data_IF_584690531475
#
_entry.id   IF_584690531475
#
_cell.length_a   1.000
_cell.length_b   1.000
_cell.length_c   1.000
_cell.angle_alpha   90.00
_cell.angle_beta   90.00
_cell.angle_gamma   90.00
#
_symmetry.space_group_name_H-M   'P 1'
#
loop_
_entity.id
_entity.type
_entity.pdbx_description
1 polymer ?
#
# COMPACT_ATOMS: atom_id res chain seq x y z
N UNK A 1 -4.08 -10.79 4.96
CA UNK A 1 -3.12 -11.52 4.32
C UNK A 1 -2.47 -11.94 5.23
N UNK A 2 -2.00 -13.09 5.58
CA UNK A 2 -0.97 -13.46 6.15
C UNK A 2 0.40 -13.04 5.90
N UNK A 3 1.61 -13.03 6.74
CA UNK A 3 2.94 -12.32 6.39
C UNK A 3 3.44 -13.54 5.64
N UNK A 4 3.26 -15.03 6.19
CA UNK A 4 3.90 -15.67 5.46
C UNK A 4 3.50 -16.11 4.06
N UNK A 5 2.36 -15.85 3.74
CA UNK A 5 1.98 -15.86 2.46
C UNK A 5 2.82 -14.91 1.45
N UNK A 6 2.74 -13.86 1.85
CA UNK A 6 3.19 -12.79 1.30
C UNK A 6 4.95 -13.30 1.05
N UNK A 7 5.55 -13.69 1.99
CA UNK A 7 7.03 -14.36 1.78
C UNK A 7 7.47 -14.80 1.18
N UNK A 8 6.32 -15.93 1.05
CA UNK A 8 6.49 -17.13 0.22
C UNK A 8 6.42 -17.03 -1.07
N UNK A 9 5.55 -15.72 -1.56
CA UNK A 9 5.17 -14.99 -3.02
C UNK A 9 6.40 -15.05 -3.51
N UNK A 10 7.27 -13.47 -2.44
CA UNK A 10 8.11 -13.36 -3.07
C UNK A 10 9.55 -13.79 -2.86
N UNK A 11 9.92 -14.87 -2.08
CA UNK A 11 11.08 -15.73 -2.41
C UNK A 11 10.97 -16.57 -3.71
N UNK A 12 9.71 -17.05 -3.89
CA UNK A 12 9.64 -17.98 -5.25
C UNK A 12 9.46 -17.58 -6.28
N UNK A 13 9.16 -15.91 -6.45
CA UNK A 13 9.25 -15.84 -7.67
C UNK A 13 10.52 -15.16 -9.28
N UNK A 14 11.25 -15.07 -8.51
CA UNK A 14 12.73 -14.93 -9.17
C UNK A 14 12.52 -16.74 -10.16
N UNK A 15 12.70 -17.97 -8.78
CA UNK A 15 12.47 -19.59 -9.41
C UNK A 15 11.36 -19.28 -10.01
N UNK A 16 10.35 -19.37 -9.85
CA UNK A 16 9.14 -20.10 -10.39
C UNK A 16 8.52 -18.58 -12.09
N UNK A 17 9.14 -17.89 -11.98
CA UNK A 17 8.60 -16.59 -13.09
C UNK A 17 9.81 -15.55 -13.59
N UNK A 18 10.41 -15.86 -13.02
CA UNK A 18 11.95 -14.92 -13.51
C UNK A 18 11.74 -13.76 -13.19
N UNK A 19 10.91 -12.85 -12.15
CA UNK A 19 10.47 -11.32 -11.89
C UNK A 19 10.74 -11.42 -10.51
N UNK A 20 11.19 -10.04 -10.46
CA UNK A 20 11.64 -9.64 -8.67
C UNK A 20 10.32 -8.50 -8.50
N UNK A 21 9.89 -8.59 -7.68
CA UNK A 21 8.87 -7.33 -6.78
C UNK A 21 9.59 -6.06 -6.26
N UNK A 22 9.61 -4.80 -6.98
CA UNK A 22 10.27 -3.81 -6.43
C UNK A 22 9.21 -3.15 -5.91
N UNK A 23 8.53 -3.03 -6.57
CA UNK A 23 6.79 -2.06 -5.54
C UNK A 23 5.95 -3.17 -4.74
N UNK A 24 5.54 -2.91 -3.45
CA UNK A 24 4.64 -3.63 -2.52
C UNK A 24 3.93 -2.63 -2.48
N UNK A 25 2.73 -3.01 -2.97
CA UNK A 25 1.01 -2.07 -3.03
C UNK A 25 0.39 -2.70 -1.65
N UNK A 26 -0.06 -1.81 -0.51
CA UNK A 26 -0.61 -2.03 0.27
C UNK A 26 -1.59 -0.60 1.01
N UNK A 27 -2.59 -1.42 1.57
CA UNK A 27 -3.53 -0.63 2.67
C UNK A 27 -3.12 -0.41 3.56
N UNK A 28 -2.40 0.57 4.31
CA UNK A 28 -1.91 0.69 5.39
C UNK A 28 -0.69 -0.06 6.06
N UNK A 29 -1.06 -1.32 5.57
CA UNK A 29 -0.30 -2.66 6.43
C UNK A 29 0.65 -2.49 6.20
N UNK A 30 1.24 -2.05 7.61
CA UNK A 30 2.32 -2.07 7.71
C UNK A 30 3.17 -3.87 8.56
N UNK A 31 2.91 -4.69 8.71
CA UNK A 31 3.45 -6.04 9.31
C UNK A 31 3.64 -6.78 8.18
N UNK A 32 2.91 -6.80 6.89
CA UNK A 32 3.37 -7.50 5.84
C UNK A 32 4.27 -7.00 4.95
N UNK A 33 5.07 -5.57 4.91
CA UNK A 33 5.86 -5.40 4.42
C UNK A 33 6.69 -5.05 4.83
N UNK A 34 6.92 -4.89 6.26
CA UNK A 34 8.28 -5.26 7.09
C UNK A 34 8.78 -6.53 6.89
N UNK A 35 7.56 -7.64 7.20
CA UNK A 35 7.95 -8.90 7.03
C UNK A 35 8.77 -9.25 5.28
N UNK A 36 8.37 -8.76 4.51
CA UNK A 36 9.11 -8.93 3.41
C UNK A 36 10.34 -7.96 2.79
N UNK A 37 10.80 -6.67 3.93
CA UNK A 37 11.56 -6.00 4.08
C UNK A 37 12.87 -6.85 4.35
N UNK A 38 12.28 -7.38 5.97
CA UNK A 38 13.05 -7.77 6.18
C UNK A 38 13.60 -9.29 6.13
N UNK A 39 12.83 -9.81 5.13
CA UNK A 39 13.13 -11.01 4.62
C UNK A 39 14.39 -11.12 3.43
N UNK A 40 14.66 -9.74 2.77
CA UNK A 40 15.04 -9.68 2.02
C UNK A 40 15.32 -10.29 0.94
N UNK A 41 14.24 -10.72 0.09
CA UNK A 41 14.23 -12.06 -0.76
C UNK A 41 14.72 -11.57 -2.00
N UNK A 42 15.48 -10.51 -2.37
CA UNK A 42 16.10 -10.33 -3.71
C UNK A 42 18.05 -10.03 -3.07
N UNK A 43 17.88 -10.08 -2.06
CA UNK A 43 19.56 -9.80 -1.39
C UNK A 43 19.43 -7.75 -1.44
N UNK A 44 20.34 -7.33 -0.86
CA UNK A 44 20.70 -5.93 -0.84
C UNK A 44 20.78 -4.90 -2.02
N UNK A 45 20.48 -5.62 -3.14
CA UNK A 45 20.88 -5.01 -4.11
C UNK A 45 19.60 -4.62 -4.34
N UNK A 46 18.39 -4.64 -3.81
CA UNK A 46 17.12 -4.52 -4.75
C UNK A 46 15.89 -3.97 -3.15
N UNK A 47 15.39 -2.72 -3.05
CA UNK A 47 14.65 -2.25 -2.25
C UNK A 47 13.32 -2.21 -2.30
N UNK A 48 12.77 -2.63 -2.27
CA UNK A 48 11.43 -3.30 -2.21
C UNK A 48 10.54 -1.72 -1.44
N UNK A 49 9.76 -1.12 -2.86
CA UNK A 49 9.38 0.26 -2.08
C UNK A 49 8.00 -0.12 -1.85
N UNK A 50 6.91 0.45 -0.87
CA UNK A 50 6.13 0.53 -0.53
C UNK A 50 5.30 1.90 -0.79
N UNK A 51 4.23 0.95 -1.60
CA UNK A 51 2.77 2.15 -2.64
C UNK A 51 1.96 2.08 -1.49
N UNK A 52 1.27 3.36 -1.21
CA UNK A 52 -0.27 2.75 -1.09
C UNK A 52 -1.28 2.52 -2.15
N UNK A 53 -2.16 1.84 -1.65
CA UNK A 53 -3.52 1.55 -2.84
C UNK A 53 -4.31 2.42 -3.13
N UNK A 54 -4.61 2.79 -4.04
CA UNK A 54 -5.44 3.94 -4.79
C UNK A 54 -6.87 4.22 -3.54
N UNK A 55 -7.36 2.80 -3.46
CA UNK A 55 -8.22 2.65 -2.88
C UNK A 55 -8.58 3.13 -1.47
N UNK A 56 -7.49 3.44 -0.63
CA UNK A 56 -7.06 3.56 0.26
C UNK A 56 -6.65 4.94 0.55
N UNK A 57 -5.77 5.25 -0.37
CA UNK A 57 -5.69 6.85 -0.84
C UNK A 57 -7.36 7.69 -1.25
N UNK A 58 -8.08 6.91 -1.80
CA UNK A 58 -9.24 7.73 -1.80
C UNK A 58 -10.19 7.28 -0.50
N UNK A 59 -10.75 6.34 0.11
CA UNK A 59 -10.77 6.48 1.31
C UNK A 59 -10.60 7.30 2.63
N UNK A 60 -9.32 7.57 2.48
CA UNK A 60 -8.73 8.43 3.64
C UNK A 60 -8.93 9.76 2.82
N UNK A 61 -8.85 10.22 1.98
CA UNK A 61 -9.04 11.75 1.38
C UNK A 61 -10.86 12.16 1.44
N UNK A 62 -11.46 10.95 0.91
CA UNK A 62 -13.18 10.82 1.51
C UNK A 62 -13.11 10.70 2.92
N UNK A 63 -12.89 10.58 4.00
CA UNK A 63 -13.01 10.46 5.20
C UNK A 63 -12.47 12.31 5.96
N UNK A 64 -11.51 12.20 5.60
CA UNK A 64 -10.42 14.02 5.57
C UNK A 64 -11.47 15.22 5.33
N UNK A 65 -12.05 15.20 3.80
CA UNK A 65 -12.72 15.94 3.89
C UNK A 65 -13.88 15.94 4.20
N UNK A 66 -15.06 14.49 4.82
CA UNK A 66 -16.42 14.61 5.47
C UNK A 66 -16.36 15.01 6.66
N UNK A 67 -14.46 15.00 7.75
CA UNK A 67 -14.14 15.32 9.10
C UNK A 67 -14.39 17.39 8.64
N UNK A 68 -13.20 17.59 7.64
CA UNK A 68 -13.54 18.91 6.84
C UNK A 68 -14.93 19.90 6.81
N UNK A 69 -15.62 19.33 6.50
CA UNK A 69 -16.74 19.54 6.29
C UNK A 69 -17.90 19.88 7.22
N UNK A 70 -17.61 18.71 8.44
CA UNK A 70 -18.35 19.02 9.76
C UNK A 70 -17.52 20.13 10.76
N UNK A 71 -16.12 20.24 10.47
CA UNK A 71 -15.59 21.51 11.18
C UNK A 71 -15.68 22.98 10.84
N UNK A 72 -16.01 22.97 9.17
CA UNK A 72 -15.74 24.51 8.79
C UNK A 72 -17.11 24.26 7.90
N UNK A 73 -18.54 24.48 8.00
CA UNK A 73 -19.72 24.38 7.33
C UNK A 73 -19.48 25.44 6.50
N UNK A 74 -18.70 26.52 6.17
CA UNK A 74 -18.43 27.12 4.77
C UNK A 74 -17.89 26.02 3.62
N UNK A 75 -17.19 25.39 3.78
CA UNK A 75 -16.31 24.32 2.88
C UNK A 75 -17.72 23.19 2.77
N UNK A 76 -18.51 24.05 0.91
CA UNK A 76 -19.19 23.20 0.27
C UNK A 76 -19.40 24.14 -0.67
N UNK A 77 -20.17 23.33 -1.64
CA UNK A 77 -20.69 24.13 -2.83
C UNK A 77 -21.57 23.20 -3.73
N UNK A 78 -22.63 23.84 -4.37
CA UNK A 78 -23.53 22.69 -5.25
C UNK A 78 -22.57 22.46 -6.13
N UNK A 79 -21.90 21.06 -6.45
CA UNK A 79 -21.49 20.75 -7.96
C UNK A 79 -22.29 21.54 -8.73
N UNK A 80 -21.09 22.19 -9.94
CA UNK A 80 -21.98 22.18 -11.09
C UNK A 80 -22.15 21.43 -12.39
N UNK A 81 -22.90 20.55 -11.80
CA UNK A 81 -23.25 19.30 -12.21
C UNK A 81 -24.30 19.85 -13.41
#
# INVERSE_FOLDING_TARGET
MEVDDIREMFRRSENLHGVKYVNYIGDGDSKTYKGVVTESPYGETIDIKKKECINHVEKRMGSKLRACKKSKPSIGGKGFI
#
